data_IF_374118670810
#
_entry.id   IF_374118670810
#
_cell.length_a   1.000
_cell.length_b   1.000
_cell.length_c   1.000
_cell.angle_alpha   90.00
_cell.angle_beta   90.00
_cell.angle_gamma   90.00
#
_symmetry.space_group_name_H-M   'P 1'
#
loop_
_entity.id
_entity.type
_entity.pdbx_description
1 polymer ?
#
# COMPACT_ATOMS: atom_id res chain seq x y z
N UNK A 1 2.53 -15.53 -6.91
CA UNK A 1 2.11 -16.76 -6.69
C UNK A 1 0.73 -17.21 -6.55
N UNK A 2 0.31 -18.25 -6.57
CA UNK A 2 -1.40 -18.41 -6.61
C UNK A 2 -2.11 -19.47 -5.49
N UNK A 3 -2.92 -18.63 -4.68
CA UNK A 3 -3.78 -19.40 -3.65
C UNK A 3 -4.04 -18.42 -2.70
N UNK A 4 -5.04 -18.88 -1.66
CA UNK A 4 -5.66 -17.89 -0.64
C UNK A 4 -5.21 -17.56 0.61
N UNK A 5 -3.68 -19.30 0.83
CA UNK A 5 -3.01 -18.62 1.57
C UNK A 5 -2.31 -17.47 2.23
N UNK A 6 -2.19 -16.94 3.55
CA UNK A 6 -1.48 -15.47 3.56
C UNK A 6 -0.27 -15.80 3.12
N UNK A 7 0.68 -16.32 2.84
CA UNK A 7 2.00 -16.34 2.31
C UNK A 7 2.21 -16.46 0.81
N UNK A 8 0.81 -16.37 0.31
CA UNK A 8 0.17 -15.64 -1.35
C UNK A 8 -0.68 -13.92 -1.43
N UNK A 9 -1.05 -13.55 0.00
CA UNK A 9 -1.96 -12.89 -0.22
C UNK A 9 -0.64 -11.30 0.30
N UNK A 10 -1.25 -10.48 -0.60
CA UNK A 10 -0.36 -8.98 -0.22
C UNK A 10 -0.69 -8.45 1.05
N UNK A 11 0.39 -7.96 1.77
CA UNK A 11 -0.24 -7.42 3.35
C UNK A 11 0.25 -9.09 4.58
N UNK A 12 0.06 -10.25 3.74
CA UNK A 12 -0.52 -11.06 4.73
C UNK A 12 0.97 -11.87 5.38
N UNK A 13 1.83 -11.32 4.81
CA UNK A 13 3.49 -11.65 4.92
C UNK A 13 4.25 -10.97 5.10
N UNK A 14 5.55 -11.34 5.58
CA UNK A 14 6.51 -10.45 6.10
C UNK A 14 7.53 -9.93 4.77
N UNK A 15 7.21 -10.48 3.44
CA UNK A 15 7.65 -9.93 2.18
C UNK A 15 6.90 -8.58 1.33
N UNK A 16 5.58 -8.29 2.32
CA UNK A 16 4.37 -7.75 1.37
C UNK A 16 4.07 -6.39 2.74
N UNK A 17 3.89 -5.41 2.18
CA UNK A 17 3.02 -3.92 1.94
C UNK A 17 1.97 -3.79 1.79
N UNK A 18 0.76 -3.44 1.86
CA UNK A 18 0.02 -2.74 0.75
C UNK A 18 -1.09 -1.94 1.77
N UNK A 19 -1.90 -0.88 0.85
CA UNK A 19 -3.45 -0.84 1.68
C UNK A 19 -4.39 -1.42 1.20
N UNK A 20 -5.39 -1.95 1.60
CA UNK A 20 -6.71 -2.57 0.88
C UNK A 20 -7.90 -1.65 1.80
N UNK A 21 -8.68 -1.44 0.74
CA UNK A 21 -10.02 -0.78 1.00
C UNK A 21 -11.08 -2.38 1.10
N UNK A 22 -11.34 -2.36 2.18
CA UNK A 22 -12.47 -3.74 2.79
C UNK A 22 -13.56 -3.31 3.43
N UNK A 23 -14.77 -3.44 3.03
CA UNK A 23 -16.13 -3.40 4.05
C UNK A 23 -15.91 -2.13 4.08
N UNK A 24 -15.43 -0.96 3.07
CA UNK A 24 -15.95 0.07 3.03
C UNK A 24 -14.43 1.49 4.19
N UNK A 25 -13.59 0.14 4.81
CA UNK A 25 -12.74 1.05 5.43
C UNK A 25 -11.35 0.63 4.67
N UNK A 26 -10.09 1.39 4.95
CA UNK A 26 -8.88 1.44 4.33
C UNK A 26 -8.25 0.92 5.58
N UNK A 27 -7.00 0.24 5.25
CA UNK A 27 -6.27 -0.38 6.41
C UNK A 27 -5.00 -0.72 5.18
N UNK A 28 -3.74 -0.82 6.08
CA UNK A 28 -3.08 -0.76 5.83
C UNK A 28 -2.21 -1.64 6.74
N UNK A 29 -2.23 -3.27 5.61
CA UNK A 29 -1.10 -4.73 6.13
C UNK A 29 -0.11 -4.88 5.97
N UNK A 30 0.60 -5.26 6.91
CA UNK A 30 1.98 -6.22 7.07
C UNK A 30 1.85 -7.17 8.07
N UNK A 31 2.42 -8.17 7.53
CA UNK A 31 3.04 -8.92 8.34
C UNK A 31 2.10 -9.93 9.06
N UNK A 32 0.32 -9.51 8.47
CA UNK A 32 -1.01 -10.36 9.15
C UNK A 32 -1.24 -9.07 10.03
N UNK A 33 -0.61 -8.22 10.63
CA UNK A 33 -1.11 -6.84 11.37
C UNK A 33 -1.62 -6.01 10.47
N UNK A 34 -2.89 -5.22 11.00
CA UNK A 34 -3.62 -4.01 10.22
C UNK A 34 -3.77 -2.89 11.01
N UNK A 35 -3.80 -1.79 10.24
CA UNK A 35 -3.48 -0.44 10.92
C UNK A 35 -5.11 0.52 10.35
N UNK A 36 -5.95 0.73 10.78
CA UNK A 36 -6.82 1.67 10.68
C UNK A 36 -6.63 2.50 9.59
N UNK A 37 -6.92 2.69 8.97
CA UNK A 37 -6.98 4.34 7.62
C UNK A 37 -8.17 4.97 8.04
N UNK A 38 -7.94 6.42 8.20
CA UNK A 38 -8.93 7.37 8.11
C UNK A 38 -8.98 8.80 7.35
N UNK A 39 -8.79 8.23 5.60
CA UNK A 39 -8.71 9.65 4.82
C UNK A 39 -9.82 10.31 5.04
N UNK A 40 -9.75 11.87 4.65
CA UNK A 40 -10.91 12.28 4.22
C UNK A 40 -12.18 11.95 3.95
N UNK A 41 -11.67 11.76 2.56
CA UNK A 41 -12.86 11.40 1.10
C UNK A 41 -12.08 10.33 0.88
N UNK A 42 -12.97 9.29 -0.17
CA UNK A 42 -12.25 8.20 -0.90
C UNK A 42 -11.00 8.68 -2.21
N UNK A 43 -10.21 8.23 -1.75
CA UNK A 43 -8.75 8.64 -2.25
C UNK A 43 -8.97 7.73 -3.69
N UNK A 44 -8.56 8.75 -4.70
CA UNK A 44 -8.65 8.31 -6.50
C UNK A 44 -7.53 8.39 -6.89
N UNK A 45 -6.35 9.14 -5.81
CA UNK A 45 -5.04 8.54 -6.49
C UNK A 45 -4.10 8.65 -5.05
N UNK A 46 -3.39 7.66 -5.63
CA UNK A 46 -2.44 7.68 -3.69
C UNK A 46 -0.91 7.73 -4.21
N UNK A 47 -0.29 8.57 -3.88
CA UNK A 47 0.96 8.44 -3.83
C UNK A 47 2.03 7.48 -3.33
N UNK A 48 3.07 6.86 -3.53
CA UNK A 48 3.93 6.11 -3.34
C UNK A 48 5.04 6.71 -3.39
N UNK A 49 5.76 6.60 -1.77
CA UNK A 49 7.19 6.63 -1.76
C UNK A 49 8.02 5.21 -0.95
N UNK A 50 9.20 5.14 -1.60
CA UNK A 50 9.76 4.40 -1.19
C UNK A 50 11.23 5.31 -1.08
N UNK A 51 11.68 5.29 0.43
CA UNK A 51 13.30 4.97 0.63
C UNK A 51 13.73 4.18 1.57
N UNK A 52 14.87 3.06 0.55
CA UNK A 52 15.19 1.92 0.66
C UNK A 52 16.14 1.84 1.77
N UNK A 53 17.01 2.55 1.79
CA UNK A 53 18.40 2.86 2.59
C UNK A 53 17.67 3.25 4.12
N UNK A 54 16.76 3.82 4.12
CA UNK A 54 16.40 4.73 5.39
C UNK A 54 15.20 3.51 5.84
N UNK A 55 14.28 2.93 5.26
CA UNK A 55 13.64 1.69 5.41
C UNK A 55 12.51 2.07 5.61
N UNK A 56 12.31 3.46 4.97
CA UNK A 56 10.91 3.67 4.51
C UNK A 56 9.83 3.82 3.27
N UNK A 57 8.42 3.20 3.85
CA UNK A 57 7.55 3.09 2.73
C UNK A 57 6.63 3.68 3.29
N UNK A 58 6.20 4.83 2.30
CA UNK A 58 4.77 5.53 2.59
C UNK A 58 3.66 5.79 1.68
N UNK A 59 2.44 5.93 2.14
CA UNK A 59 1.59 6.13 1.35
C UNK A 59 0.93 7.47 1.53
N UNK A 60 0.44 8.32 0.14
CA UNK A 60 -0.04 9.75 0.37
C UNK A 60 -1.35 9.85 -0.51
N UNK A 61 -2.25 10.57 0.33
CA UNK A 61 -3.74 10.39 -0.38
C UNK A 61 -3.78 12.13 -1.02
N UNK A 62 -4.39 12.55 -2.11
CA UNK A 62 -4.33 14.47 -2.49
C UNK A 62 -3.32 14.65 -3.17
N UNK A 63 -2.93 13.89 -4.10
CA UNK A 63 -0.89 14.02 -4.35
C UNK A 63 -0.98 15.48 -5.39
N UNK A 64 -2.20 15.76 -5.81
CA UNK A 64 -2.36 17.14 -6.57
C UNK A 64 -2.64 17.95 -6.23
N UNK A 65 -2.88 18.08 -4.69
CA UNK A 65 -3.11 19.08 -3.66
C UNK A 65 -2.28 19.27 -2.25
N UNK A 66 -2.42 18.65 -2.06
CA UNK A 66 -1.27 18.49 -0.82
C UNK A 66 -0.79 17.46 -0.35
N UNK A 67 -0.41 16.37 -0.66
CA UNK A 67 -0.29 14.86 -0.37
C UNK A 67 -0.18 15.18 1.03
N UNK A 68 -1.59 14.64 1.26
CA UNK A 68 -1.78 14.03 2.49
C UNK A 68 -1.21 12.82 3.17
N UNK A 69 -0.68 12.63 4.30
CA UNK A 69 0.47 11.33 4.57
C UNK A 69 -1.10 10.51 5.22
N UNK A 70 -1.02 8.66 4.48
CA UNK A 70 -1.73 8.24 5.28
C UNK A 70 -1.05 7.05 6.12
N UNK A 71 -0.28 6.44 5.81
CA UNK A 71 0.75 5.76 6.25
C UNK A 71 1.96 5.64 6.07
N UNK A 72 2.77 5.20 6.54
CA UNK A 72 4.36 4.94 6.68
C UNK A 72 4.57 3.39 7.39
N UNK A 73 4.79 2.70 6.84
CA UNK A 73 5.47 1.28 7.08
C UNK A 73 7.31 1.41 7.46
N UNK A 74 8.00 0.87 8.50
CA UNK A 74 8.93 1.19 8.66
C UNK A 74 9.52 -0.33 8.48
N UNK A 75 10.61 -0.40 7.63
CA UNK A 75 11.27 -2.08 7.65
C UNK A 75 12.66 -1.91 6.84
N UNK A 76 13.72 -3.46 7.16
CA UNK A 76 14.77 -3.39 6.72
C UNK A 76 14.73 -4.28 5.68
N UNK A 77 14.87 -3.59 4.38
CA UNK A 77 14.48 -4.11 3.53
C UNK A 77 15.81 -5.52 2.75
N UNK A 78 15.66 -6.34 3.11
CA UNK A 78 16.57 -7.35 2.36
C UNK A 78 16.51 -7.47 0.93
N UNK A 79 15.60 -7.21 0.36
CA UNK A 79 15.02 -8.02 -1.20
C UNK A 79 14.70 -6.37 -2.20
N UNK A 80 15.28 -6.76 -3.40
CA UNK A 80 14.31 -5.62 -4.23
C UNK A 80 12.94 -5.75 -3.67
N UNK A 81 12.17 -4.30 -4.15
CA UNK A 81 10.61 -4.29 -3.79
C UNK A 81 10.33 -4.12 -5.25
N UNK A 82 8.98 -4.78 -5.45
CA UNK A 82 8.29 -4.59 -6.66
C UNK A 82 7.02 -4.20 -6.21
N UNK A 83 6.51 -3.58 -7.13
CA UNK A 83 5.55 -2.99 -7.38
C UNK A 83 4.15 -3.81 -7.22
N UNK A 84 3.09 -3.64 -6.55
CA UNK A 84 1.78 -5.35 -6.09
C UNK A 84 0.73 -4.39 -6.63
N UNK A 85 0.04 -5.44 -6.88
CA UNK A 85 -1.63 -4.51 -6.65
C UNK A 85 -2.47 -6.26 -7.35
N UNK A 86 -3.75 -6.13 -6.30
CA UNK A 86 -4.53 -6.97 -6.32
C UNK A 86 -5.99 -6.11 -6.28
N UNK A 87 -6.62 -6.73 -7.37
CA UNK A 87 -7.83 -5.95 -7.58
C UNK A 87 -9.55 -6.80 -6.92
N UNK A 88 -10.18 -6.21 -6.82
CA UNK A 88 -11.57 -7.17 -6.24
C UNK A 88 -12.07 -7.17 -7.82
N UNK A 89 -12.61 -5.64 -8.25
CA UNK A 89 -13.20 -5.06 -9.79
C UNK A 89 -12.34 -4.40 -10.20
N UNK A 90 -13.12 -3.89 -11.12
CA UNK A 90 -12.49 -2.91 -12.02
C UNK A 90 -11.36 -2.32 -13.04
N UNK A 91 -10.60 -1.31 -12.54
CA UNK A 91 -9.13 -1.13 -12.85
C UNK A 91 -8.44 -0.42 -12.19
N UNK A 92 -7.17 -0.62 -11.79
CA UNK A 92 -6.04 0.29 -11.06
C UNK A 92 -5.02 0.76 -12.20
N UNK A 93 -5.22 1.84 -12.29
CA UNK A 93 -4.16 3.05 -13.65
C UNK A 93 -2.91 3.17 -12.77
N UNK A 94 -1.82 2.95 -13.16
CA UNK A 94 -0.09 3.52 -12.70
C UNK A 94 -0.28 4.73 -13.65
N UNK A 95 0.06 5.91 -12.68
CA UNK A 95 0.40 6.86 -13.84
C UNK A 95 1.21 7.22 -14.27
N UNK A 96 1.45 7.74 -15.50
CA UNK A 96 3.40 7.93 -15.80
C UNK A 96 4.02 9.45 -15.06
N UNK A 97 4.82 10.04 -14.38
CA UNK A 97 5.06 10.78 -13.51
C UNK A 97 6.11 11.45 -14.78
N UNK A 98 6.36 12.98 -14.87
CA UNK A 98 7.44 13.75 -16.04
C UNK A 98 8.23 13.15 -16.09
#
# INVERSE_FOLDING_TARGET
RRGASAAARLGCNRQSWCLELYDLEYWAFHDGQRSSLRPRDDPDLLGVFLDYEVGVFTFYDDVTGGMTHLHTFRAAFQELLYPALRLWEGVISISRLP
#
